data_IF_952092185949
#
_entry.id   IF_952092185949
#
_cell.length_a   1.000
_cell.length_b   1.000
_cell.length_c   1.000
_cell.angle_alpha   90.00
_cell.angle_beta   90.00
_cell.angle_gamma   90.00
#
_symmetry.space_group_name_H-M   'P 1'
#
loop_
_entity.id
_entity.type
_entity.pdbx_description
1 polymer ?
#
# COMPACT_ATOMS: atom_id res chain seq x y z
N UNK A 1 25.14 21.20 6.05
CA UNK A 1 26.26 21.63 5.93
C UNK A 1 26.52 23.10 5.33
N UNK A 2 25.99 23.74 4.80
CA UNK A 2 25.45 25.09 4.44
C UNK A 2 25.64 25.90 5.78
N UNK A 3 24.32 25.80 6.03
CA UNK A 3 24.15 26.79 7.21
C UNK A 3 25.11 26.89 8.43
N UNK A 4 25.65 25.62 9.34
CA UNK A 4 26.62 25.41 10.21
C UNK A 4 27.89 26.41 9.36
N UNK A 5 28.06 26.39 8.11
CA UNK A 5 29.43 26.92 7.96
C UNK A 5 29.17 28.85 8.29
N UNK A 6 28.07 29.11 7.07
CA UNK A 6 27.88 30.16 7.93
C UNK A 6 27.41 31.20 8.89
N UNK A 7 27.37 30.38 9.72
CA UNK A 7 27.13 30.18 11.51
C UNK A 7 28.48 30.90 12.03
N UNK A 8 29.64 29.51 11.74
CA UNK A 8 30.20 29.86 12.10
C UNK A 8 31.31 30.83 11.69
N UNK A 9 31.06 31.18 10.14
CA UNK A 9 31.59 32.38 9.78
C UNK A 9 31.43 33.55 9.86
N UNK A 10 30.19 34.01 10.22
CA UNK A 10 29.11 35.32 11.44
C UNK A 10 30.03 35.27 12.68
N UNK A 11 30.44 33.87 13.61
CA UNK A 11 31.45 34.24 14.57
C UNK A 11 32.32 34.59 14.42
N UNK A 12 33.11 34.19 13.49
CA UNK A 12 34.68 35.13 12.99
C UNK A 12 34.74 36.23 12.72
N UNK A 13 33.70 36.74 12.05
CA UNK A 13 33.35 38.11 11.63
C UNK A 13 32.84 38.86 12.47
N UNK A 14 32.15 38.42 13.90
CA UNK A 14 31.76 39.37 15.36
C UNK A 14 33.03 39.53 15.65
N UNK A 15 33.90 38.39 16.18
CA UNK A 15 35.00 38.46 16.74
C UNK A 15 35.97 38.80 16.31
N UNK A 16 36.23 39.12 14.80
CA UNK A 16 37.49 40.21 14.16
C UNK A 16 36.54 41.70 14.67
N UNK A 17 35.48 42.41 14.48
CA UNK A 17 35.12 43.44 14.76
C UNK A 17 35.50 43.76 15.85
N UNK A 18 34.66 42.70 16.97
CA UNK A 18 35.36 43.26 18.24
C UNK A 18 36.80 43.37 18.43
N UNK A 19 37.48 42.38 18.18
CA UNK A 19 38.85 42.48 17.98
C UNK A 19 39.71 44.04 17.80
N UNK A 20 38.96 44.66 16.11
CA UNK A 20 39.07 45.93 15.87
C UNK A 20 38.80 47.04 16.64
N UNK A 21 37.70 46.71 17.36
CA UNK A 21 37.05 47.44 18.30
C UNK A 21 38.23 47.92 19.54
N UNK A 22 38.30 46.82 20.34
CA UNK A 22 39.36 47.19 21.40
C UNK A 22 41.06 46.91 21.12
N UNK A 23 40.90 47.12 19.68
CA UNK A 23 42.50 47.32 19.44
C UNK A 23 42.57 48.87 18.85
N UNK A 24 41.49 49.30 19.34
CA UNK A 24 41.24 50.90 18.77
C UNK A 24 41.25 51.75 20.37
N UNK A 25 40.66 50.85 20.94
CA UNK A 25 40.70 51.67 22.23
C UNK A 25 41.64 51.29 23.37
N UNK A 26 42.39 50.87 22.89
CA UNK A 26 44.08 50.32 23.67
C UNK A 26 45.29 51.42 23.22
N UNK A 27 45.86 51.24 24.53
CA UNK A 27 47.49 52.36 24.37
C UNK A 27 48.11 51.38 23.96
N UNK A 28 49.28 52.07 23.10
CA UNK A 28 50.48 50.93 23.03
C UNK A 28 51.06 50.25 23.76
N UNK A 29 51.20 50.56 24.82
CA UNK A 29 51.91 49.66 26.19
C UNK A 29 51.01 48.25 26.33
N UNK A 30 50.13 48.07 26.51
CA UNK A 30 49.09 47.33 26.34
C UNK A 30 48.66 46.32 25.25
N UNK A 31 49.42 46.65 23.87
CA UNK A 31 49.12 46.31 22.47
C UNK A 31 49.64 45.24 22.54
N UNK A 32 50.74 44.24 23.47
CA UNK A 32 51.37 43.21 23.27
C UNK A 32 50.42 42.34 23.93
N UNK A 33 49.99 42.27 25.16
CA UNK A 33 49.29 41.84 25.91
C UNK A 33 47.81 41.65 24.92
N UNK A 34 47.12 42.50 24.47
CA UNK A 34 46.00 42.15 23.32
C UNK A 34 45.72 41.77 22.81
N UNK A 35 47.37 41.11 21.61
CA UNK A 35 47.21 40.33 20.73
C UNK A 35 47.37 38.86 21.30
N UNK A 36 48.02 38.98 22.18
CA UNK A 36 47.75 37.20 22.98
C UNK A 36 46.55 36.77 23.07
N UNK A 37 45.80 37.72 24.29
CA UNK A 37 44.33 37.33 24.20
C UNK A 37 43.73 37.11 22.87
N UNK A 38 43.83 37.94 22.00
CA UNK A 38 42.77 38.01 20.92
C UNK A 38 43.25 36.51 19.71
N UNK A 39 44.79 36.20 20.30
CA UNK A 39 45.17 34.51 19.84
C UNK A 39 44.39 33.40 20.47
N UNK A 40 44.60 33.89 21.55
CA UNK A 40 43.95 32.99 22.15
C UNK A 40 42.46 32.88 21.95
N UNK A 41 41.56 33.96 21.83
CA UNK A 41 40.25 33.71 21.47
C UNK A 41 40.29 32.98 20.45
N UNK A 42 41.23 33.40 19.19
CA UNK A 42 40.90 32.54 18.14
C UNK A 42 40.89 31.56 18.33
N UNK A 43 41.92 31.13 18.81
CA UNK A 43 42.45 29.42 19.34
C UNK A 43 40.88 28.62 20.03
N UNK A 44 40.73 29.41 20.55
CA UNK A 44 38.94 28.34 21.51
C UNK A 44 37.96 28.83 20.76
N UNK A 45 37.57 29.54 19.75
CA UNK A 45 36.40 29.34 18.88
C UNK A 45 36.87 28.52 18.28
N UNK A 46 37.79 28.15 17.11
CA UNK A 46 38.28 27.25 16.46
C UNK A 46 38.42 25.71 17.32
N UNK A 47 38.58 25.12 18.87
CA UNK A 47 38.19 24.54 19.25
C UNK A 47 36.87 24.64 19.98
N UNK A 48 35.88 25.30 19.86
CA UNK A 48 34.35 25.44 20.11
C UNK A 48 34.04 24.98 18.79
N UNK A 49 33.99 25.26 17.93
CA UNK A 49 33.55 24.81 16.16
C UNK A 49 34.34 23.70 16.29
N UNK A 50 35.11 22.92 16.14
CA UNK A 50 35.52 21.89 15.97
C UNK A 50 34.62 20.61 16.87
N UNK A 51 34.46 21.13 18.17
CA UNK A 51 34.00 20.29 19.57
C UNK A 51 32.08 19.86 18.71
N UNK A 52 31.87 20.94 18.36
CA UNK A 52 30.21 21.16 17.62
C UNK A 52 30.17 19.87 16.37
N UNK A 53 31.11 20.51 15.42
CA UNK A 53 31.55 19.77 14.06
C UNK A 53 31.71 18.39 14.46
N UNK A 54 32.16 17.97 16.07
CA UNK A 54 32.46 16.79 16.04
C UNK A 54 30.97 15.97 16.62
N UNK A 55 30.34 16.70 17.74
CA UNK A 55 29.24 16.39 18.26
C UNK A 55 28.14 15.95 17.24
N UNK A 56 27.56 16.74 16.57
CA UNK A 56 27.06 17.31 15.01
C UNK A 56 27.12 15.76 14.16
N UNK A 57 28.64 15.23 14.29
CA UNK A 57 28.98 14.21 13.11
C UNK A 57 28.53 12.61 14.06
N UNK A 58 28.71 12.93 15.28
CA UNK A 58 28.62 11.72 16.44
C UNK A 58 26.82 11.90 16.23
N UNK A 59 25.76 12.92 16.56
CA UNK A 59 24.90 12.40 16.68
C UNK A 59 24.09 12.37 15.08
N UNK A 60 25.03 12.71 14.24
CA UNK A 60 24.17 12.62 12.88
C UNK A 60 24.75 10.60 12.43
N UNK A 61 25.62 10.08 13.12
CA UNK A 61 25.84 8.56 12.90
C UNK A 61 24.82 7.68 14.00
N UNK A 62 24.60 8.76 15.32
CA UNK A 62 23.50 7.74 16.10
C UNK A 62 22.49 7.70 15.56
N UNK A 63 21.50 9.07 14.54
CA UNK A 63 20.93 9.21 14.04
C UNK A 63 20.42 8.54 12.54
N UNK A 64 22.03 8.48 12.15
CA UNK A 64 21.70 7.25 10.46
C UNK A 64 21.84 5.77 11.42
N UNK A 65 21.88 5.68 12.23
CA UNK A 65 21.29 4.35 12.76
C UNK A 65 19.90 4.43 12.92
N UNK A 66 19.33 4.53 11.44
CA UNK A 66 17.60 4.02 11.44
C UNK A 66 18.07 2.52 10.89
N UNK A 67 17.33 1.64 11.96
CA UNK A 67 17.38 0.30 11.56
C UNK A 67 17.40 0.05 10.36
N UNK A 68 18.30 -0.69 10.28
CA UNK A 68 18.06 -1.71 8.70
C UNK A 68 16.78 -2.25 8.56
N UNK A 69 16.27 -2.39 9.47
CA UNK A 69 14.65 -3.07 9.53
C UNK A 69 13.42 -2.09 8.55
N UNK A 70 13.95 -1.26 7.87
CA UNK A 70 13.34 -0.48 6.99
C UNK A 70 13.11 -2.16 5.63
N UNK A 71 14.24 -2.88 6.02
CA UNK A 71 13.53 -4.38 5.15
C UNK A 71 12.09 -5.03 5.97
N UNK A 72 12.43 -5.22 7.09
CA UNK A 72 11.16 -5.63 8.01
C UNK A 72 10.01 -4.84 8.01
N UNK A 73 9.75 -4.26 8.18
CA UNK A 73 8.63 -3.12 7.78
C UNK A 73 8.18 -2.97 6.08
N UNK A 74 9.26 -3.33 5.63
CA UNK A 74 8.42 -2.83 3.47
C UNK A 74 7.92 -4.63 3.53
N UNK A 75 8.56 -5.40 4.46
CA UNK A 75 8.11 -6.64 4.35
C UNK A 75 6.33 -6.90 4.73
N UNK A 76 6.20 -6.30 6.18
CA UNK A 76 5.19 -6.17 6.64
C UNK A 76 4.48 -5.93 5.89
N UNK A 77 5.00 -4.30 5.16
CA UNK A 77 3.47 -3.68 4.58
C UNK A 77 3.14 -4.79 3.28
N UNK A 78 4.21 -4.90 2.13
CA UNK A 78 4.02 -5.97 1.45
C UNK A 78 2.76 -7.11 1.74
N UNK A 79 3.47 -7.77 3.36
CA UNK A 79 2.39 -8.87 3.28
C UNK A 79 1.06 -8.21 3.32
N UNK A 80 0.82 -6.96 3.79
CA UNK A 80 -0.52 -6.52 4.37
C UNK A 80 -1.18 -6.33 3.01
N UNK A 81 -0.43 -5.40 1.91
CA UNK A 81 -1.13 -5.06 0.85
C UNK A 81 -1.47 -6.75 -0.07
N UNK A 82 -0.65 -7.73 0.01
CA UNK A 82 -1.22 -8.49 -0.66
C UNK A 82 -2.26 -8.96 0.16
N UNK A 83 -2.33 -9.44 1.08
CA UNK A 83 -3.74 -9.85 2.09
C UNK A 83 -5.11 -8.79 1.38
N UNK A 84 -5.10 -7.81 1.32
CA UNK A 84 -5.66 -7.02 1.14
C UNK A 84 -6.38 -6.85 -0.01
N UNK A 85 -5.12 -7.33 -1.41
CA UNK A 85 -5.69 -7.58 -2.78
C UNK A 85 -6.29 -8.63 -2.76
N UNK A 86 -6.01 -10.27 -2.06
CA UNK A 86 -6.75 -11.32 -1.90
C UNK A 86 -8.00 -11.28 -1.57
N UNK A 87 -8.31 -10.62 -0.27
CA UNK A 87 -9.91 -10.54 0.40
C UNK A 87 -10.47 -9.28 -0.53
N UNK A 88 -9.83 -8.16 -1.60
CA UNK A 88 -10.71 -7.57 -2.65
C UNK A 88 -11.32 -8.55 -3.58
N UNK A 89 -10.30 -9.91 -3.94
CA UNK A 89 -10.76 -10.54 -5.00
C UNK A 89 -11.76 -11.56 -4.45
N UNK A 90 -11.70 -12.26 -3.48
CA UNK A 90 -12.47 -13.02 -3.10
C UNK A 90 -13.90 -12.03 -2.74
N UNK A 91 -13.75 -10.77 -2.75
CA UNK A 91 -14.85 -10.18 -2.32
C UNK A 91 -15.58 -9.79 -3.68
N UNK A 92 -14.85 -9.70 -4.90
CA UNK A 92 -15.65 -9.52 -6.25
C UNK A 92 -16.26 -10.93 -6.67
N UNK A 93 -15.14 -12.01 -6.28
CA UNK A 93 -16.08 -13.11 -7.21
C UNK A 93 -17.11 -13.91 -6.28
N UNK A 94 -17.20 -13.02 -4.91
CA UNK A 94 -18.91 -13.30 -4.23
C UNK A 94 -19.49 -12.28 -4.46
N UNK A 95 -19.59 -10.96 -5.03
CA UNK A 95 -20.37 -10.13 -5.70
C UNK A 95 -20.93 -10.74 -6.95
N UNK A 96 -19.67 -11.52 -7.44
CA UNK A 96 -20.33 -12.12 -9.24
C UNK A 96 -21.63 -13.09 -8.86
N UNK A 97 -20.82 -14.25 -7.81
CA UNK A 97 -21.85 -15.25 -7.74
C UNK A 97 -23.33 -14.82 -7.11
N UNK A 98 -23.10 -14.08 -6.05
CA UNK A 98 -24.55 -13.26 -6.36
C UNK A 98 -25.32 -12.72 -6.90
N UNK A 99 -24.24 -12.33 -7.56
CA UNK A 99 -25.29 -11.45 -9.17
C UNK A 99 -25.59 -12.51 -10.52
N UNK A 100 -24.65 -14.01 -10.59
CA UNK A 100 -25.68 -14.84 -11.17
C UNK A 100 -26.33 -15.63 -10.64
N UNK A 101 -26.58 -15.68 -9.18
CA UNK A 101 -27.90 -16.14 -8.50
C UNK A 101 -28.96 -15.20 -8.88
N UNK A 102 -28.74 -13.96 -8.97
CA UNK A 102 -29.75 -12.77 -8.84
C UNK A 102 -30.17 -12.98 -10.06
N UNK A 103 -30.02 -13.37 -11.05
CA UNK A 103 -29.83 -13.57 -12.76
C UNK A 103 -30.71 -14.57 -12.54
N UNK A 104 -30.21 -15.69 -12.60
CA UNK A 104 -30.90 -17.21 -12.61
C UNK A 104 -32.00 -17.36 -11.97
N UNK A 105 -32.16 -17.38 -10.30
CA UNK A 105 -33.63 -17.01 -9.75
C UNK A 105 -33.98 -15.53 -10.07
N UNK A 106 -34.27 -14.86 -11.00
CA UNK A 106 -35.31 -14.03 -11.27
C UNK A 106 -36.46 -14.41 -11.56
N UNK A 107 -37.92 -14.17 -11.17
CA UNK A 107 -39.30 -14.40 -11.22
C UNK A 107 -39.65 -14.78 -12.84
N UNK A 108 -39.05 -13.93 -13.51
CA UNK A 108 -39.06 -14.19 -15.06
C UNK A 108 -38.23 -15.91 -15.35
N UNK A 109 -37.21 -16.16 -15.17
CA UNK A 109 -35.92 -17.11 -15.49
C UNK A 109 -36.50 -18.54 -15.22
N UNK A 110 -37.33 -18.23 -13.02
CA UNK A 110 -37.37 -19.41 -12.27
C UNK A 110 -38.80 -20.08 -13.48
N UNK A 111 -39.50 -19.05 -14.04
CA UNK A 111 -41.07 -19.80 -15.24
C UNK A 111 -40.17 -20.33 -16.01
N UNK A 112 -39.47 -20.08 -16.72
CA UNK A 112 -38.79 -20.57 -17.80
C UNK A 112 -38.02 -22.03 -17.76
N UNK A 113 -37.59 -21.90 -16.51
CA UNK A 113 -36.80 -23.52 -15.80
C UNK A 113 -38.24 -24.65 -15.47
N UNK A 114 -39.13 -24.08 -14.90
CA UNK A 114 -40.41 -25.08 -14.65
C UNK A 114 -41.33 -25.16 -16.00
N UNK A 115 -41.33 -24.43 -16.89
CA UNK A 115 -41.56 -24.51 -18.44
C UNK A 115 -41.24 -25.61 -19.13
N UNK A 116 -39.68 -25.71 -18.92
CA UNK A 116 -38.45 -26.48 -19.97
C UNK A 116 -38.73 -28.15 -19.10
N UNK A 117 -38.97 -28.72 -17.51
CA UNK A 117 -38.81 -29.30 -16.99
C UNK A 117 -40.19 -30.11 -16.82
N UNK A 118 -41.35 -29.31 -17.36
CA UNK A 118 -42.83 -29.94 -17.70
C UNK A 118 -42.76 -30.91 -19.22
N UNK A 119 -42.07 -29.68 -20.48
CA UNK A 119 -41.98 -30.10 -21.33
C UNK A 119 -41.36 -31.65 -21.68
N UNK A 120 -40.13 -32.10 -20.88
CA UNK A 120 -39.54 -33.46 -21.16
C UNK A 120 -40.45 -34.44 -20.57
N UNK A 121 -41.25 -33.95 -19.22
CA UNK A 121 -42.07 -35.27 -18.75
C UNK A 121 -42.99 -36.02 -19.57
N UNK A 122 -43.24 -35.37 -20.70
CA UNK A 122 -44.43 -35.41 -21.56
C UNK A 122 -44.51 -37.40 -21.77
N UNK A 123 -45.56 -38.60 -21.86
CA UNK A 123 -45.46 -39.74 -22.27
C UNK A 123 -45.25 -39.41 -23.95
N UNK A 124 -44.20 -40.12 -24.32
CA UNK A 124 -44.01 -40.19 -25.81
C UNK A 124 -45.25 -40.39 -26.75
N UNK A 125 -46.76 -40.69 -26.29
CA UNK A 125 -47.76 -40.62 -26.69
C UNK A 125 -48.47 -39.71 -26.94
N UNK A 126 -48.27 -38.47 -26.45
CA UNK A 126 -49.29 -36.49 -26.33
C UNK A 126 -48.38 -36.12 -26.89
N UNK A 127 -48.94 -35.43 -28.04
CA UNK A 127 -48.21 -34.26 -28.21
C UNK A 127 -49.31 -32.84 -27.40
N UNK A 128 -48.32 -32.33 -26.86
CA UNK A 128 -48.63 -30.74 -25.78
C UNK A 128 -49.08 -30.08 -27.17
N UNK A 129 -50.22 -29.78 -27.40
CA UNK A 129 -50.66 -28.81 -27.81
C UNK A 129 -50.29 -26.79 -27.57
N UNK A 130 -49.28 -26.85 -28.23
CA UNK A 130 -48.73 -25.22 -27.84
C UNK A 130 -49.32 -24.40 -27.91
N UNK A 131 -50.15 -23.59 -27.79
CA UNK A 131 -50.76 -22.64 -27.97
C UNK A 131 -50.05 -21.62 -27.75
N UNK A 132 -49.09 -20.93 -27.68
CA UNK A 132 -48.56 -20.01 -27.32
C UNK A 132 -47.13 -19.41 -28.57
N UNK A 133 -46.70 -17.98 -28.79
CA UNK A 133 -45.67 -18.14 -29.54
C UNK A 133 -44.04 -17.86 -28.69
N UNK A 134 -43.83 -19.62 -29.46
CA UNK A 134 -42.63 -19.96 -29.28
C UNK A 134 -41.34 -18.80 -29.13
N UNK A 135 -40.58 -18.13 -28.18
CA UNK A 135 -39.68 -17.37 -28.34
C UNK A 135 -38.06 -18.16 -28.24
N UNK A 136 -38.13 -18.90 -29.11
CA UNK A 136 -36.56 -19.37 -29.46
C UNK A 136 -35.56 -18.99 -29.20
N UNK A 137 -34.71 -18.39 -28.03
CA UNK A 137 -33.41 -17.78 -27.97
C UNK A 137 -32.53 -19.02 -29.12
N UNK A 138 -32.14 -18.61 -30.01
CA UNK A 138 -31.18 -19.47 -30.83
C UNK A 138 -29.72 -19.32 -29.82
N UNK A 139 -29.44 -18.55 -29.00
CA UNK A 139 -28.16 -18.22 -28.70
C UNK A 139 -27.60 -19.19 -26.90
N UNK A 140 -28.17 -19.65 -26.63
CA UNK A 140 -28.06 -20.80 -25.63
C UNK A 140 -27.00 -21.81 -26.41
N UNK A 141 -26.20 -21.50 -26.08
CA UNK A 141 -24.88 -22.52 -26.82
C UNK A 141 -25.18 -23.64 -25.29
N UNK A 142 -25.08 -24.89 -25.04
CA UNK A 142 -25.00 -26.27 -24.44
C UNK A 142 -23.95 -26.09 -23.87
N UNK A 143 -24.00 -26.17 -22.38
CA UNK A 143 -22.35 -26.36 -21.58
C UNK A 143 -21.56 -27.25 -22.52
N UNK A 144 -20.11 -27.01 -22.57
CA UNK A 144 -19.09 -27.50 -22.79
C UNK A 144 -18.69 -28.91 -21.59
N UNK A 145 -18.34 -29.71 -21.87
CA UNK A 145 -18.40 -31.05 -20.76
C UNK A 145 -17.29 -30.63 -20.13
N UNK A 146 -16.40 -29.50 -20.06
CA UNK A 146 -15.75 -28.92 -18.99
C UNK A 146 -16.54 -28.10 -17.88
N UNK A 147 -17.55 -27.37 -18.23
CA UNK A 147 -18.49 -26.33 -17.46
C UNK A 147 -19.53 -27.62 -17.30
N UNK A 148 -19.87 -28.83 -17.65
CA UNK A 148 -20.39 -29.74 -16.72
C UNK A 148 -19.63 -30.16 -15.48
N UNK A 149 -18.62 -30.77 -16.21
CA UNK A 149 -17.50 -30.82 -14.45
C UNK A 149 -17.55 -30.33 -13.95
N UNK A 150 -16.84 -28.89 -13.89
CA UNK A 150 -16.88 -27.60 -12.97
C UNK A 150 -18.15 -27.61 -12.11
N UNK A 151 -19.43 -27.72 -12.63
CA UNK A 151 -20.19 -27.25 -12.07
C UNK A 151 -20.81 -28.94 -10.98
N UNK A 152 -20.27 -30.03 -11.49
CA UNK A 152 -20.64 -30.90 -10.83
C UNK A 152 -19.84 -31.34 -9.55
N UNK A 153 -18.52 -30.39 -9.50
CA UNK A 153 -17.66 -30.10 -8.11
C UNK A 153 -17.93 -29.23 -7.53
N UNK A 154 -18.66 -28.20 -7.66
CA UNK A 154 -19.06 -26.78 -7.17
C UNK A 154 -20.53 -26.98 -6.49
N UNK A 155 -21.42 -28.26 -6.61
CA UNK A 155 -22.71 -27.83 -6.52
C UNK A 155 -22.80 -28.26 -5.06
N UNK A 156 -22.86 -27.60 -4.30
CA UNK A 156 -23.51 -28.34 -2.81
C UNK A 156 -24.62 -29.10 -2.96
N UNK A 157 -25.15 -30.50 -2.57
CA UNK A 157 -26.13 -30.83 -2.62
C UNK A 157 -27.19 -30.85 -1.33
N UNK A 158 -27.96 -30.03 -0.99
CA UNK A 158 -28.81 -29.66 0.40
C UNK A 158 -30.52 -30.84 0.17
N UNK A 159 -30.16 -31.84 1.27
CA UNK A 159 -31.56 -32.73 1.01
C UNK A 159 -31.16 -33.96 0.12
N UNK A 160 -30.55 -34.15 -0.71
CA UNK A 160 -29.91 -35.03 -1.59
C UNK A 160 -28.41 -35.64 -1.50
N UNK A 161 -28.17 -36.78 -2.38
CA UNK A 161 -26.68 -37.43 -2.53
C UNK A 161 -26.23 -37.48 -3.75
N UNK A 162 -25.20 -37.68 -4.20
CA UNK A 162 -24.17 -37.10 -5.16
C UNK A 162 -25.02 -39.07 -5.54
N UNK A 163 -25.34 -39.80 -4.93
CA UNK A 163 -25.69 -41.45 -4.90
C UNK A 163 -27.23 -41.76 -4.94
N UNK A 164 -28.02 -40.50 -4.62
CA UNK A 164 -29.53 -40.45 -4.94
C UNK A 164 -29.81 -40.49 -6.54
N UNK A 165 -30.28 -41.82 -6.94
CA UNK A 165 -29.89 -42.39 -7.76
C UNK A 165 -30.53 -41.93 -9.18
N UNK A 166 -29.72 -42.31 -10.38
CA UNK A 166 -30.81 -42.42 -11.72
C UNK A 166 -31.55 -43.67 -12.03
#
# INVERSE_FOLDING_TARGET
>A
KLILRERHAKLFRELRERHRKEAAEVEDDEAGDLKIRHSQERKELRKRIRREEEELTRTFKEHQIIPSDKSEVEDKVSKLVHKQRLELDVGERLRETERQRRVRFAPDNEALLHTATYSSAAPADKKWVVTGKSHSNSDVRGLSEREVQDWRLHTEYRGFSESDNV
#
